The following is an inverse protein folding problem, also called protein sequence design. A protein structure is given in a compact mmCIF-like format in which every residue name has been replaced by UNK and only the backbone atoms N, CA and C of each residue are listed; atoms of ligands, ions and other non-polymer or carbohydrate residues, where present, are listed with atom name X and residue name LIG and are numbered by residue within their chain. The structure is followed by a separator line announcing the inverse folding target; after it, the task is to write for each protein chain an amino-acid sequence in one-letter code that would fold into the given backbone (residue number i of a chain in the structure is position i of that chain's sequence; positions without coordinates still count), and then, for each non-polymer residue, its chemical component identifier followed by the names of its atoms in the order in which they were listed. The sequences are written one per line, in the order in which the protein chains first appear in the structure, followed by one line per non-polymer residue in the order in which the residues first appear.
data_IF_648398269069
#
_entry.id   IF_648398269069
#
_cell.length_a   1.000
_cell.length_b   1.000
_cell.length_c   1.000
_cell.angle_alpha   90.00
_cell.angle_beta   90.00
_cell.angle_gamma   90.00
#
_symmetry.space_group_name_H-M   'P 1'
#
loop_
_entity.id
_entity.type
_entity.pdbx_description
1 polymer ?
#
# COMPACT_ATOMS: atom_id res chain seq x y z
N UNK A 1 -8.88 6.57 4.25
CA UNK A 1 -7.43 7.57 4.13
C UNK A 1 -6.56 6.80 3.26
N UNK A 2 -6.03 5.68 3.05
CA UNK A 2 -5.31 4.67 2.27
C UNK A 2 -5.64 5.72 0.56
N UNK A 3 -6.60 4.85 0.32
CA UNK A 3 -7.27 5.65 -1.12
C UNK A 3 -7.24 6.68 -1.29
N UNK A 4 -7.87 7.66 -0.92
CA UNK A 4 -7.18 9.06 -0.79
C UNK A 4 -5.78 9.80 -0.79
N UNK A 5 -4.73 8.73 -0.44
CA UNK A 5 -3.60 9.17 0.09
C UNK A 5 -2.90 8.99 -1.62
N UNK A 6 -3.53 7.84 -2.16
CA UNK A 6 -2.90 7.49 -3.32
C UNK A 6 -3.56 7.94 -4.34
N UNK A 7 -4.77 9.14 -4.65
CA UNK A 7 -5.48 9.35 -5.25
C UNK A 7 -4.52 10.91 -5.19
N UNK A 8 -4.29 11.37 -4.02
CA UNK A 8 -3.26 12.41 -4.42
C UNK A 8 -1.82 12.94 -4.64
N UNK A 9 -1.44 11.40 -4.73
CA UNK A 9 -0.11 11.22 -4.92
C UNK A 9 -0.27 10.61 -6.69
N UNK A 10 -1.47 10.66 -7.19
CA UNK A 10 -1.64 10.77 -8.75
C UNK A 10 -1.79 9.02 -9.32
N UNK A 11 -2.04 8.47 -8.39
CA UNK A 11 -2.75 7.22 -9.03
C UNK A 11 -3.57 7.26 -9.26
N UNK A 12 -4.10 6.30 -10.48
CA UNK A 12 -5.66 5.90 -10.88
C UNK A 12 -5.79 5.24 -10.61
N UNK A 13 -7.17 4.82 -9.71
CA UNK A 13 -7.38 3.88 -8.72
C UNK A 13 -9.34 3.79 -9.15
N UNK A 14 -9.81 2.62 -9.19
CA UNK A 14 -11.08 2.20 -9.70
C UNK A 14 -11.51 1.49 -8.56
N UNK A 15 -12.44 1.96 -7.71
CA UNK A 15 -13.11 1.49 -6.60
C UNK A 15 -14.21 0.82 -7.17
N UNK A 16 -14.16 -0.81 -6.40
CA UNK A 16 -15.43 -1.89 -6.36
C UNK A 16 -15.82 -2.31 -5.45
N UNK A 17 -17.19 -2.87 -5.59
CA UNK A 17 -17.68 -3.08 -4.55
C UNK A 17 -16.44 -4.95 -4.37
N UNK A 18 -17.18 -5.31 -2.67
CA UNK A 18 -15.49 -6.34 -2.34
C UNK A 18 -15.76 -7.28 -3.38
N UNK A 19 -17.07 -7.84 -3.48
CA UNK A 19 -17.06 -9.46 -4.06
C UNK A 19 -16.72 -8.89 -6.01
N UNK A 20 -16.93 -7.39 -5.78
CA UNK A 20 -16.59 -7.43 -7.70
C UNK A 20 -14.99 -7.32 -7.79
N UNK A 21 -14.29 -6.70 -6.84
CA UNK A 21 -13.28 -6.26 -6.66
C UNK A 21 -12.45 -7.83 -6.56
N UNK A 22 -12.99 -8.96 -5.64
CA UNK A 22 -12.60 -10.32 -5.45
C UNK A 22 -12.27 -10.88 -7.04
N UNK A 23 -13.56 -11.01 -7.70
CA UNK A 23 -13.97 -11.81 -8.83
C UNK A 23 -12.68 -11.31 -9.65
N UNK A 24 -12.74 -9.73 -9.86
CA UNK A 24 -11.57 -9.21 -10.97
C UNK A 24 -10.51 -9.44 -10.86
N UNK A 25 -9.88 -9.65 -9.52
CA UNK A 25 -8.35 -10.40 -9.22
C UNK A 25 -8.79 -11.84 -9.29
N UNK A 26 -9.21 -12.30 -9.19
CA UNK A 26 -9.43 -14.24 -9.51
C UNK A 26 -9.41 -14.31 -11.10
N UNK A 27 -9.93 -12.92 -11.83
CA UNK A 27 -10.08 -13.17 -13.44
C UNK A 27 -8.70 -12.88 -13.67
N UNK A 28 -8.37 -11.62 -13.25
CA UNK A 28 -6.86 -11.63 -13.84
C UNK A 28 -6.04 -12.58 -13.32
N UNK A 29 -5.82 -13.57 -12.23
CA UNK A 29 -4.45 -13.66 -11.91
C UNK A 29 -4.68 -15.15 -12.76
N UNK A 30 -5.75 -15.44 -13.75
CA UNK A 30 -6.01 -16.51 -14.46
C UNK A 30 -5.53 -16.41 -15.44
N UNK A 31 -5.47 -15.11 -16.24
CA UNK A 31 -4.66 -14.50 -17.61
C UNK A 31 -3.52 -13.62 -17.67
N UNK A 32 -2.78 -13.63 -16.06
CA UNK A 32 -1.65 -12.65 -15.95
C UNK A 32 -0.41 -13.54 -14.46
N UNK A 33 -0.36 -14.76 -14.87
CA UNK A 33 1.08 -15.27 -13.87
C UNK A 33 1.58 -14.86 -13.30
N UNK A 34 2.34 -13.62 -13.68
CA UNK A 34 2.99 -12.80 -12.87
C UNK A 34 2.24 -11.28 -12.26
N UNK A 35 1.03 -11.15 -12.41
CA UNK A 35 0.19 -10.79 -10.85
C UNK A 35 0.96 -10.48 -9.65
N UNK A 36 1.88 -9.89 -8.62
CA UNK A 36 2.76 -9.75 -7.60
C UNK A 36 1.48 -10.14 -6.67
N UNK A 37 -0.28 -10.68 -6.65
CA UNK A 37 -0.54 -11.16 -5.74
C UNK A 37 -0.49 -12.41 -5.65
N UNK A 38 -0.42 -13.38 -7.06
CA UNK A 38 -0.55 -14.64 -6.91
C UNK A 38 -0.29 -15.57 -5.73
N UNK A 39 0.67 -15.08 -5.35
CA UNK A 39 1.17 -15.77 -3.48
C UNK A 39 -0.25 -15.41 -2.88
N UNK A 40 -0.97 -14.49 -3.09
CA UNK A 40 -2.01 -14.46 -2.19
C UNK A 40 -3.45 -14.97 -2.36
N UNK A 41 -3.59 -15.54 -3.70
CA UNK A 41 -4.98 -16.08 -4.08
C UNK A 41 -5.56 -17.00 -2.81
N UNK A 42 -4.89 -17.79 -2.07
CA UNK A 42 -5.63 -18.86 -1.34
C UNK A 42 -6.16 -18.10 -0.47
N UNK A 43 -5.32 -17.04 0.19
CA UNK A 43 -6.09 -16.30 1.04
C UNK A 43 -7.50 -15.69 0.71
N UNK A 44 -7.51 -15.02 -0.71
CA UNK A 44 -8.38 -14.61 -1.40
C UNK A 44 -9.56 -15.45 -2.03
N UNK A 45 -9.73 -16.59 -2.11
CA UNK A 45 -10.48 -17.49 -2.95
C UNK A 45 -11.67 -18.29 -1.52
N UNK A 46 -10.38 -17.64 0.36
CA UNK A 46 -11.54 -18.69 1.12
C UNK A 46 -11.95 -17.30 2.41
N UNK A 47 -11.38 -15.78 2.02
CA UNK A 47 -12.16 -14.73 2.36
C UNK A 47 -13.50 -14.72 2.00
N UNK A 48 -14.57 -14.50 2.73
CA UNK A 48 -15.77 -14.50 2.50
C UNK A 48 -16.10 -12.65 2.58
N UNK A 49 -15.79 -11.77 1.51
CA UNK A 49 -15.87 -10.53 1.59
C UNK A 49 -17.17 -9.45 1.51
N UNK A 50 -18.15 -11.02 1.76
CA UNK A 50 -19.58 -10.44 1.92
C UNK A 50 -19.81 -10.17 3.07
N UNK A 51 -19.03 -10.72 4.30
CA UNK A 51 -18.93 -10.52 5.61
C UNK A 51 -18.26 -9.26 5.92
N UNK A 52 -18.24 -7.93 6.75
CA UNK A 52 -17.95 -6.94 7.45
C UNK A 52 -16.57 -7.73 8.44
N UNK A 53 -15.78 -7.14 8.45
CA UNK A 53 -14.32 -7.80 8.47
C UNK A 53 -15.12 -7.82 10.40
N UNK A 54 -14.75 -8.62 11.02
CA UNK A 54 -15.20 -8.70 12.38
C UNK A 54 -13.88 -7.70 13.30
N UNK A 55 -14.32 -6.73 13.21
CA UNK A 55 -13.37 -5.73 13.89
C UNK A 55 -13.86 -5.86 15.22
N UNK A 56 -12.71 -6.46 15.91
CA UNK A 56 -11.84 -6.66 17.04
C UNK A 56 -11.10 -4.93 17.82
N UNK A 57 -12.37 -4.92 18.68
CA UNK A 57 -11.68 -3.78 19.55
C UNK A 57 -10.58 -4.07 20.53
N UNK A 58 -9.76 -4.10 20.89
CA UNK A 58 -8.79 -3.94 21.85
C UNK A 58 -8.72 -3.40 22.76
N UNK A 59 -8.99 -3.54 24.14
CA UNK A 59 -8.66 -2.54 25.14
C UNK A 59 -7.23 -1.95 24.92
N UNK A 60 -6.55 -0.92 24.94
CA UNK A 60 -5.67 -0.55 25.44
C UNK A 60 -5.19 0.18 26.65
N UNK A 61 -5.56 0.23 27.51
CA UNK A 61 -5.58 0.48 29.17
C UNK A 61 -4.29 0.52 29.86
N UNK A 62 -4.24 -1.05 29.66
CA UNK A 62 -2.97 -1.34 30.46
C UNK A 62 -2.47 -0.88 29.83
N UNK A 63 -1.85 -1.26 28.57
CA UNK A 63 -0.84 -0.43 27.43
C UNK A 63 -0.42 0.73 27.59
N UNK A 64 -1.21 1.38 28.16
CA UNK A 64 -1.46 3.19 27.98
C UNK A 64 -0.56 3.27 29.42
N UNK A 65 -1.04 2.89 30.23
CA UNK A 65 -1.02 2.97 32.12
C UNK A 65 0.60 2.83 32.01
N UNK A 66 1.19 1.62 31.40
CA UNK A 66 2.42 0.86 31.65
C UNK A 66 3.36 1.90 30.65
N UNK A 67 2.71 2.26 29.77
CA UNK A 67 3.78 3.91 29.26
C UNK A 67 3.42 4.79 29.17
N UNK A 68 2.99 5.28 30.42
CA UNK A 68 2.91 6.54 31.16
C UNK A 68 4.00 7.09 31.56
N UNK A 69 4.28 8.42 31.22
CA UNK A 69 5.86 8.98 31.58
C UNK A 69 6.88 8.36 30.37
N UNK A 70 6.54 7.84 29.76
CA UNK A 70 7.81 7.08 28.97
C UNK A 70 8.61 7.82 27.77
N UNK A 71 7.18 8.82 27.44
CA UNK A 71 7.63 9.88 25.82
C UNK A 71 7.46 8.79 24.83
N UNK A 72 6.70 7.68 25.13
CA UNK A 72 6.49 6.41 24.01
C UNK A 72 5.32 6.98 23.80
N UNK A 73 4.29 7.22 22.40
CA UNK A 73 3.19 7.11 21.78
C UNK A 73 2.84 6.81 20.44
N UNK A 74 1.85 6.23 20.47
CA UNK A 74 1.21 5.71 19.45
C UNK A 74 1.08 6.65 18.65
N UNK A 75 1.73 6.56 16.92
CA UNK A 75 1.52 8.13 16.00
C UNK A 75 -0.07 7.47 15.71
N UNK A 76 -1.02 9.19 15.28
CA UNK A 76 -1.95 9.18 14.74
C UNK A 76 -1.60 8.51 12.87
N UNK A 77 -2.52 7.66 12.35
CA UNK A 77 -2.39 7.11 11.33
C UNK A 77 -3.78 7.93 10.65
N UNK A 78 -2.98 8.64 10.10
CA UNK A 78 -4.09 9.96 9.00
C UNK A 78 -3.60 10.04 7.67
N UNK A 79 -4.45 10.58 6.72
CA UNK A 79 -3.43 10.71 5.11
C UNK A 79 -2.22 10.78 5.10
N UNK A 80 -1.90 11.70 5.68
CA UNK A 80 0.21 12.17 4.91
C UNK A 80 0.51 11.06 5.92
N UNK A 81 0.78 10.29 7.07
CA UNK A 81 1.16 8.88 7.13
C UNK A 81 0.99 7.85 6.14
N UNK A 82 -0.02 8.20 5.56
CA UNK A 82 -0.12 6.70 4.31
C UNK A 82 0.20 7.55 2.87
N UNK A 83 0.33 8.73 3.27
CA UNK A 83 1.06 9.37 1.62
C UNK A 83 2.68 9.14 1.63
N UNK A 84 3.17 9.33 2.76
CA UNK A 84 4.83 9.24 3.32
C UNK A 84 4.88 7.82 3.38
N UNK A 85 3.99 6.86 3.57
CA UNK A 85 4.45 5.38 2.81
C UNK A 85 4.48 4.80 1.39
N UNK A 86 3.69 5.45 0.85
CA UNK A 86 3.57 5.35 -0.68
C UNK A 86 4.41 6.24 -1.39
N UNK A 87 5.07 7.07 -0.77
CA UNK A 87 5.91 7.74 -1.57
C UNK A 87 6.93 7.35 -1.59
N UNK A 88 7.75 6.41 -0.19
CA UNK A 88 8.72 5.75 -0.35
C UNK A 88 8.91 4.25 -0.79
N UNK A 89 7.64 3.81 -0.82
CA UNK A 89 7.40 2.41 -1.53
C UNK A 89 7.44 3.06 -2.93
N UNK A 90 7.11 3.89 -3.61
CA UNK A 90 7.36 4.46 -5.07
C UNK A 90 8.77 4.71 -5.37
N UNK A 91 9.58 5.60 -4.18
CA UNK A 91 11.12 5.83 -4.48
C UNK A 91 12.14 4.35 -4.20
N UNK A 92 11.35 3.16 -3.74
CA UNK A 92 12.17 1.99 -3.55
C UNK A 92 11.66 0.76 -4.76
N UNK A 93 11.11 1.64 -5.86
CA UNK A 93 10.50 1.04 -7.06
C UNK A 93 9.34 -0.02 -6.29
N UNK A 94 9.13 -0.40 -5.65
CA UNK A 94 8.37 -1.27 -4.94
C UNK A 94 6.55 -0.67 -5.42
N UNK A 95 6.56 0.35 -6.09
CA UNK A 95 5.14 0.84 -6.78
C UNK A 95 5.55 1.17 -8.12
N UNK A 96 4.76 1.19 -8.78
CA UNK A 96 4.80 2.09 -9.98
C UNK A 96 4.97 3.49 -10.15
N UNK A 97 5.64 4.26 -10.35
CA UNK A 97 5.63 5.87 -10.42
C UNK A 97 4.00 6.43 -10.92
N UNK A 98 3.88 7.06 -10.19
CA UNK A 98 2.19 8.20 -10.59
C UNK A 98 2.32 8.24 -11.81
N UNK A 99 1.17 7.95 -12.67
CA UNK A 99 1.06 8.31 -14.12
C UNK A 99 1.09 10.15 -14.66
N UNK A 100 0.81 10.78 -13.42
CA UNK A 100 -0.07 12.06 -13.80
C UNK A 100 0.93 13.13 -13.14
N UNK A 101 2.14 12.48 -12.40
CA UNK A 101 3.42 14.16 -11.78
C UNK A 101 4.72 13.30 -10.84
N UNK A 102 5.19 12.56 -11.64
CA UNK A 102 7.14 13.24 -10.97
C UNK A 102 7.53 12.84 -12.26
N UNK A 103 7.69 13.98 -13.09
CA UNK A 103 8.63 13.62 -14.50
C UNK A 103 10.69 13.46 -13.70
N UNK A 104 10.73 11.97 -14.43
CA UNK A 104 12.00 11.69 -13.71
C UNK A 104 13.15 12.66 -12.86
N UNK A 105 13.53 12.50 -11.91
CA UNK A 105 15.03 13.38 -11.94
C UNK A 105 16.06 12.28 -13.10
N UNK A 106 16.55 13.29 -13.96
CA UNK A 106 17.81 12.36 -14.36
C UNK A 106 18.36 11.55 -13.67
N UNK A 107 18.21 10.74 -13.89
CA UNK A 107 19.81 9.72 -13.04
C UNK A 107 20.71 9.98 -14.21
N UNK A 108 21.61 10.45 -13.56
CA UNK A 108 22.78 10.80 -14.65
C UNK A 108 23.13 9.27 -14.47
N UNK A 109 23.71 9.22 -15.48
CA UNK A 109 24.23 8.09 -16.28
C UNK A 109 25.99 8.16 -15.43
N UNK A 110 26.52 7.84 -14.24
CA UNK A 110 27.86 8.06 -14.13
C UNK A 110 28.72 7.28 -15.30
N UNK A 111 29.23 8.01 -16.33
CA UNK A 111 29.98 6.98 -16.74
C UNK A 111 31.15 7.21 -16.31
N UNK A 112 31.80 5.84 -15.77
CA UNK A 112 32.74 5.47 -15.83
C UNK A 112 33.89 5.18 -17.16
N UNK A 113 34.55 6.88 -17.29
CA UNK A 113 35.47 6.00 -18.47
C UNK A 113 37.08 5.55 -17.41
N UNK A 114 37.11 4.31 -17.51
CA UNK A 114 37.93 3.99 -17.64
C UNK A 114 38.91 4.45 -18.63
N UNK A 115 39.75 5.24 -18.18
CA UNK A 115 41.12 5.93 -19.29
C UNK A 115 41.99 4.85 -18.51
N UNK A 116 43.22 4.45 -19.69
CA UNK A 116 44.86 4.23 -19.81
C UNK A 116 44.90 2.76 -19.11
#
# INVERSE_FOLDING_TARGET
MAYQALLSLGYSIRLLAPQQWQAELLRRAKDDPEIGLHPLLSLFTHYDFSREPEHILFDERNTQAGLAGSGIDCPVVDQQAFADYFAWLAQQGHLPLPQTGLRQPLVGKRHIRGEA
#
